data_IF_106837904129
#
_entry.id   IF_106837904129
#
_cell.length_a   1.000
_cell.length_b   1.000
_cell.length_c   1.000
_cell.angle_alpha   90.00
_cell.angle_beta   90.00
_cell.angle_gamma   90.00
#
_symmetry.space_group_name_H-M   'P 1'
#
loop_
_entity.id
_entity.type
_entity.pdbx_description
1 polymer ?
#
# COMPACT_ATOMS: atom_id res chain seq x y z
N UNK A 1 -12.27 10.78 9.01
CA UNK A 1 -12.10 10.48 7.90
C UNK A 1 -10.41 9.85 7.75
N UNK A 2 -9.70 8.50 8.36
CA UNK A 2 -8.74 9.00 9.07
C UNK A 2 -7.82 7.78 7.60
N UNK A 3 -7.14 8.33 6.57
CA UNK A 3 -6.22 7.65 5.66
C UNK A 3 -5.60 6.78 6.14
N UNK A 4 -5.50 6.12 6.30
CA UNK A 4 -4.20 4.63 6.93
C UNK A 4 -3.22 4.49 5.68
N UNK A 5 -2.66 4.47 6.42
CA UNK A 5 -0.75 4.69 5.80
C UNK A 5 -0.41 3.57 5.14
N UNK A 6 -0.33 3.70 3.70
CA UNK A 6 0.32 2.50 2.55
C UNK A 6 0.84 1.43 3.42
N UNK A 7 0.40 0.39 2.50
CA UNK A 7 1.05 -0.51 3.05
C UNK A 7 2.71 -0.46 2.71
N UNK A 8 3.32 -0.23 1.93
CA UNK A 8 4.86 -0.12 1.23
C UNK A 8 5.54 1.13 2.36
N UNK A 9 4.67 2.27 3.05
CA UNK A 9 5.43 2.77 4.35
C UNK A 9 5.71 2.63 5.37
N UNK A 10 4.34 1.30 5.57
CA UNK A 10 4.24 0.32 6.93
C UNK A 10 5.64 -0.33 7.02
N UNK A 11 5.79 -1.10 5.63
CA UNK A 11 6.48 -2.22 5.63
C UNK A 11 8.22 -1.34 5.39
N UNK A 12 8.34 -0.46 4.77
CA UNK A 12 9.78 0.21 4.57
C UNK A 12 9.94 1.14 6.69
N UNK A 13 9.08 1.06 7.37
CA UNK A 13 9.29 1.79 8.39
C UNK A 13 9.62 -0.02 9.38
N UNK A 14 9.00 -0.64 8.97
CA UNK A 14 9.08 -1.45 9.78
C UNK A 14 11.11 -2.73 9.81
N UNK A 15 11.36 -2.55 8.50
CA UNK A 15 12.66 -2.28 7.93
C UNK A 15 13.50 -1.30 8.59
N UNK A 16 13.24 -0.77 8.45
CA UNK A 16 14.05 0.72 9.25
C UNK A 16 14.32 0.27 10.50
N UNK A 17 13.35 -0.29 11.02
CA UNK A 17 13.36 -0.86 12.72
C UNK A 17 14.13 -1.87 12.97
N UNK A 18 14.06 -2.99 12.34
CA UNK A 18 14.82 -3.80 12.08
C UNK A 18 16.55 -3.64 11.91
N UNK A 19 16.61 -2.96 10.81
CA UNK A 19 18.14 -2.98 10.38
C UNK A 19 18.87 -1.92 11.78
N UNK A 20 18.04 -0.55 12.25
CA UNK A 20 18.49 -0.54 13.35
C UNK A 20 18.57 -1.52 14.44
N UNK A 21 17.73 -2.33 14.55
CA UNK A 21 18.15 -3.40 15.77
C UNK A 21 19.66 -4.08 15.42
N UNK A 22 19.25 -4.58 14.12
CA UNK A 22 20.86 -5.72 14.04
C UNK A 22 22.13 -4.43 13.90
N UNK A 23 21.84 -3.24 13.04
CA UNK A 23 23.00 -2.05 13.41
C UNK A 23 23.44 -2.32 15.01
N UNK A 24 22.41 -1.85 16.42
CA UNK A 24 22.93 -1.79 17.56
C UNK A 24 24.07 -3.44 17.71
N UNK A 25 22.92 -4.62 17.81
CA UNK A 25 23.69 -5.42 17.88
C UNK A 25 24.74 -5.80 17.54
N UNK A 26 25.12 -5.70 15.90
CA UNK A 26 26.23 -5.76 15.73
C UNK A 26 27.39 -4.77 16.55
N UNK A 27 26.84 -3.80 16.81
CA UNK A 27 28.01 -2.78 17.68
C UNK A 27 27.89 -3.73 19.06
N UNK A 28 27.45 -4.25 19.52
CA UNK A 28 27.47 -5.00 21.26
C UNK A 28 28.41 -5.91 21.15
N UNK A 29 28.14 -6.67 19.46
CA UNK A 29 29.15 -7.90 19.66
C UNK A 29 30.69 -7.26 19.19
N UNK A 30 30.23 -6.59 18.32
CA UNK A 30 31.80 -5.90 18.39
C UNK A 30 32.77 -5.50 19.52
N UNK A 31 32.04 -4.60 20.65
CA UNK A 31 32.54 -4.25 21.76
C UNK A 31 32.88 -6.01 23.16
N UNK A 32 31.92 -6.84 22.66
CA UNK A 32 32.12 -7.85 23.17
C UNK A 32 33.48 -8.53 22.93
N UNK A 33 33.66 -8.69 21.58
CA UNK A 33 35.09 -9.13 21.18
C UNK A 33 36.06 -8.70 21.92
N UNK A 34 35.84 -7.23 21.50
CA UNK A 34 37.12 -6.29 21.87
C UNK A 34 37.46 -6.40 23.37
N UNK A 35 36.59 -6.80 24.28
CA UNK A 35 36.46 -6.96 25.88
C UNK A 35 37.71 -8.05 25.73
N UNK A 36 36.49 -9.38 24.68
CA UNK A 36 37.74 -10.85 24.80
C UNK A 36 38.73 -10.66 25.02
N UNK A 37 39.32 -10.05 23.60
CA UNK A 37 40.68 -9.92 22.89
C UNK A 37 41.54 -8.93 24.15
N UNK A 38 41.44 -8.15 24.53
CA UNK A 38 41.89 -7.20 25.53
C UNK A 38 42.42 -8.27 26.62
N UNK A 39 40.95 -8.51 27.41
CA UNK A 39 40.95 -9.77 28.50
C UNK A 39 42.50 -10.66 27.56
N UNK A 40 41.98 -11.39 26.95
CA UNK A 40 43.41 -12.02 26.10
C UNK A 40 44.62 -12.10 26.26
N UNK A 41 44.48 -10.56 25.91
CA UNK A 41 46.28 -9.90 25.69
C UNK A 41 46.89 -9.97 27.35
N UNK A 42 45.98 -9.35 28.20
CA UNK A 42 46.38 -9.52 29.37
C UNK A 42 46.64 -10.25 30.56
N UNK A 43 46.12 -11.39 30.11
CA UNK A 43 46.09 -13.21 30.76
C UNK A 43 47.48 -13.66 29.81
N UNK A 44 47.85 -13.39 28.30
CA UNK A 44 49.05 -13.64 28.10
C UNK A 44 50.37 -12.91 28.37
N UNK A 45 50.22 -11.55 28.73
CA UNK A 45 50.91 -11.05 29.30
C UNK A 45 50.91 -11.23 30.56
N UNK A 46 50.08 -11.68 31.67
CA UNK A 46 50.65 -12.35 33.37
C UNK A 46 51.66 -13.58 32.98
N UNK A 47 50.61 -14.05 32.07
CA UNK A 47 51.94 -15.59 31.99
C UNK A 47 53.01 -15.73 31.50
N UNK A 48 53.35 -15.00 30.45
CA UNK A 48 54.52 -14.39 30.53
C UNK A 48 55.68 -13.71 31.17
N UNK A 49 55.07 -12.98 32.24
CA UNK A 49 55.53 -12.10 33.55
C UNK A 49 56.19 -13.54 34.65
N UNK A 50 54.83 -14.07 35.04
CA UNK A 50 54.76 -15.18 35.93
C UNK A 50 56.00 -16.09 35.69
N UNK A 51 56.47 -16.38 33.93
CA UNK A 51 57.61 -17.17 33.95
C UNK A 51 58.82 -16.31 33.71
N UNK A 52 58.84 -15.18 33.46
CA UNK A 52 60.18 -14.22 33.19
C UNK A 52 60.58 -14.43 34.77
N UNK A 53 59.32 -14.34 35.99
CA UNK A 53 59.85 -14.32 37.38
C UNK A 53 60.45 -15.36 37.78
N UNK A 54 59.62 -16.46 37.50
CA UNK A 54 60.50 -18.47 37.95
C UNK A 54 61.54 -18.52 37.12
N UNK A 55 62.05 -17.82 36.00
CA UNK A 55 63.71 -18.01 35.02
C UNK A 55 64.18 -17.34 36.40
N UNK A 56 64.00 -16.01 36.64
CA UNK A 56 65.03 -15.26 37.14
C UNK A 56 65.33 -15.90 38.82
N UNK A 57 64.09 -16.37 39.37
CA UNK A 57 64.87 -16.98 40.49
C UNK A 57 65.28 -18.19 40.72
N UNK A 58 65.27 -19.25 39.27
CA UNK A 58 65.87 -20.19 39.02
C UNK A 58 67.75 -19.81 38.84
N UNK A 59 67.43 -18.38 38.44
CA UNK A 59 69.14 -18.11 37.48
C UNK A 59 70.11 -17.80 39.30
N UNK A 60 69.03 -16.76 39.87
CA UNK A 60 69.63 -16.69 41.41
C UNK A 60 70.05 -17.84 42.25
N UNK A 61 69.05 -18.77 42.37
CA UNK A 61 69.48 -20.00 43.25
C UNK A 61 71.17 -20.63 42.64
N UNK A 62 70.83 -20.40 40.90
CA UNK A 62 72.10 -21.01 40.16
C UNK A 62 73.37 -20.43 41.10
N UNK A 63 73.49 -18.98 41.10
CA UNK A 63 74.15 -17.93 41.45
C UNK A 63 75.11 -18.29 42.57
N UNK A 64 74.05 -18.79 43.54
CA UNK A 64 74.36 -18.54 44.94
C UNK A 64 74.75 -20.30 45.08
N UNK A 65 74.69 -20.94 44.41
CA UNK A 65 75.75 -22.54 44.27
C UNK A 65 76.79 -22.23 43.52
N UNK A 66 76.76 -21.22 42.92
CA UNK A 66 78.24 -21.42 41.89
C UNK A 66 79.45 -20.19 42.87
N UNK A 67 78.61 -19.27 43.41
CA UNK A 67 79.64 -18.60 44.40
C UNK A 67 80.07 -19.03 45.51
N UNK A 68 78.76 -20.44 46.59
CA UNK A 68 79.40 -21.21 46.93
C UNK A 68 80.57 -22.40 46.78
N UNK A 69 80.71 -23.01 45.47
CA UNK A 69 81.54 -23.85 45.28
C UNK A 69 82.95 -22.87 44.79
N UNK A 70 82.80 -21.26 44.34
CA UNK A 70 84.48 -20.93 44.14
C UNK A 70 84.97 -20.31 45.43
N UNK A 71 84.63 -20.15 46.59
CA UNK A 71 84.99 -19.88 47.51
C UNK A 71 85.51 -21.17 48.33
N UNK A 72 85.26 -22.06 47.87
CA UNK A 72 85.74 -23.43 48.14
C UNK A 72 87.15 -23.84 47.14
N UNK A 73 87.41 -23.54 46.67
CA UNK A 73 88.54 -23.83 45.91
C UNK A 73 89.87 -22.91 46.18
N UNK A 74 89.62 -21.92 47.17
CA UNK A 74 90.63 -21.45 47.45
C UNK A 74 91.49 -21.78 49.09
N UNK A 75 92.74 -22.34 48.70
CA UNK A 75 93.57 -22.47 49.42
C UNK A 75 94.81 -22.97 48.39
N UNK A 76 95.72 -21.65 48.93
CA UNK A 76 97.39 -22.39 49.12
C UNK A 76 97.92 -21.61 47.38
N UNK A 77 98.45 -20.69 47.19
CA UNK A 77 99.76 -20.80 46.86
C UNK A 77 100.64 -19.49 47.32
N UNK A 78 101.61 -20.15 48.10
CA UNK A 78 102.59 -19.83 48.82
C UNK A 78 104.07 -20.41 48.06
N UNK A 79 104.89 -19.93 47.68
CA UNK A 79 105.98 -20.24 46.99
C UNK A 79 107.19 -19.00 47.67
N UNK A 80 107.63 -18.99 48.55
CA UNK A 80 108.97 -18.55 49.01
C UNK A 80 109.88 -19.37 50.34
N UNK A 81 111.27 -19.66 49.26
CA UNK A 81 112.17 -19.48 49.85
C UNK A 81 112.84 -20.62 49.04
N UNK A 82 113.70 -19.91 48.09
CA UNK A 82 115.40 -20.07 47.48
C UNK A 82 116.12 -20.07 48.39
N UNK A 83 117.69 -20.51 48.69
CA UNK A 83 118.69 -20.48 49.68
C UNK A 83 119.46 -19.65 48.75
N UNK A 84 120.74 -18.62 49.51
CA UNK A 84 121.83 -18.04 48.12
C UNK A 84 123.15 -18.60 47.92
N UNK A 85 123.80 -18.38 46.66
CA UNK A 85 124.47 -18.83 46.40
C UNK A 85 125.92 -18.34 46.97
N UNK A 86 126.90 -19.64 46.94
CA UNK A 86 128.22 -19.50 47.10
C UNK A 86 129.81 -20.37 46.99
N UNK A 87 129.97 -20.67 45.78
CA UNK A 87 131.60 -21.01 46.13
C UNK A 87 132.38 -21.25 44.73
N UNK A 88 132.98 -20.17 43.87
CA UNK A 88 133.52 -20.36 42.55
C UNK A 88 135.05 -20.64 43.07
N UNK A 89 135.07 -21.93 42.71
CA UNK A 89 137.37 -22.07 42.82
C UNK A 89 137.39 -22.09 41.43
N UNK A 90 138.69 -21.84 41.03
CA UNK A 90 139.49 -21.73 40.19
C UNK A 90 140.22 -23.30 39.51
N UNK A 91 140.19 -23.57 38.98
CA UNK A 91 140.78 -25.28 38.67
C UNK A 91 141.34 -25.44 37.15
N UNK A 92 142.59 -25.94 37.42
CA UNK A 92 143.12 -26.21 35.89
C UNK A 92 142.85 -27.85 35.38
N UNK A 93 142.40 -27.76 34.68
CA UNK A 93 141.72 -29.29 33.91
C UNK A 93 142.14 -30.51 34.02
N UNK A 94 141.75 -31.02 34.54
CA UNK A 94 142.05 -32.95 34.41
C UNK A 94 141.35 -33.20 33.43
N UNK A 95 141.54 -34.18 32.61
CA UNK A 95 140.45 -34.81 31.66
C UNK A 95 139.53 -35.17 32.28
N UNK A 96 139.05 -35.68 33.72
CA UNK A 96 137.95 -36.11 33.49
C UNK A 96 136.96 -35.37 34.16
N UNK A 97 137.59 -33.86 34.61
CA UNK A 97 136.87 -32.26 34.46
C UNK A 97 135.68 -32.26 33.46
N UNK A 98 137.15 -31.86 32.64
CA UNK A 98 136.33 -31.82 30.96
C UNK A 98 135.50 -33.02 30.16
N UNK A 99 135.65 -33.93 30.72
CA UNK A 99 134.31 -34.81 30.87
C UNK A 99 133.22 -34.78 31.33
N UNK A 100 133.59 -34.86 32.65
CA UNK A 100 131.89 -33.73 33.38
C UNK A 100 131.37 -32.43 32.76
N UNK A 101 132.41 -31.65 32.49
CA UNK A 101 131.92 -30.61 31.88
C UNK A 101 131.14 -31.20 30.42
N UNK A 102 131.42 -32.03 29.75
CA UNK A 102 131.18 -32.28 28.72
C UNK A 102 129.42 -33.09 28.77
N UNK A 103 129.49 -34.24 29.76
CA UNK A 103 128.32 -34.73 30.31
C UNK A 103 127.39 -33.60 30.91
N UNK A 104 128.09 -32.48 31.29
CA UNK A 104 126.43 -31.62 31.93
C UNK A 104 126.44 -30.79 30.90
N UNK A 105 126.87 -30.64 29.61
CA UNK A 105 126.30 -29.96 28.32
C UNK A 105 125.42 -30.62 27.80
N UNK A 106 126.00 -31.60 27.46
CA UNK A 106 124.85 -33.06 27.21
C UNK A 106 123.63 -32.87 27.64
N UNK A 107 123.61 -32.93 29.18
CA UNK A 107 122.89 -33.40 30.38
C UNK A 107 121.61 -31.95 30.30
N UNK A 108 122.57 -30.71 29.89
CA UNK A 108 122.15 -29.27 29.78
C UNK A 108 120.99 -29.26 28.74
N UNK A 109 121.59 -29.64 27.20
CA UNK A 109 121.05 -29.38 25.89
C UNK A 109 119.87 -30.51 25.64
N UNK A 110 120.15 -32.31 26.65
CA UNK A 110 119.03 -32.52 26.85
C UNK A 110 117.69 -31.80 27.43
N UNK A 111 118.13 -31.28 28.66
CA UNK A 111 116.85 -30.50 29.77
C UNK A 111 116.39 -29.47 28.85
N UNK A 112 116.78 -28.65 28.27
CA UNK A 112 116.37 -27.51 27.09
C UNK A 112 115.22 -27.99 26.53
N UNK A 113 115.95 -28.95 25.29
CA UNK A 113 115.36 -29.91 24.29
C UNK A 113 113.89 -29.82 24.83
N UNK A 114 113.75 -30.83 26.17
CA UNK A 114 112.78 -31.07 26.97
C UNK A 114 111.89 -30.12 27.37
N UNK A 115 112.40 -29.11 28.17
CA UNK A 115 112.15 -27.66 28.44
C UNK A 115 111.29 -26.92 26.76
N UNK A 116 111.89 -26.89 25.68
CA UNK A 116 111.55 -26.60 24.91
C UNK A 116 110.04 -27.51 24.27
N UNK A 117 110.57 -28.75 24.51
CA UNK A 117 109.37 -29.72 23.73
C UNK A 117 107.93 -29.27 24.93
N UNK A 118 108.18 -29.25 26.17
CA UNK A 118 107.14 -28.93 26.99
C UNK A 118 106.37 -27.23 26.83
N UNK A 119 107.36 -26.75 26.78
CA UNK A 119 106.69 -25.37 26.14
C UNK A 119 105.70 -25.54 24.76
N UNK A 120 106.37 -26.28 23.62
CA UNK A 120 105.47 -26.30 22.39
C UNK A 120 104.39 -26.98 22.34
N UNK A 121 103.88 -28.42 23.80
CA UNK A 121 103.04 -29.08 24.06
C UNK A 121 101.91 -28.09 24.93
N UNK A 122 102.48 -27.45 25.83
CA UNK A 122 101.52 -26.59 26.59
C UNK A 122 100.79 -25.17 25.54
N UNK A 123 101.81 -24.73 24.20
CA UNK A 123 101.16 -24.02 23.42
C UNK A 123 99.61 -24.82 22.75
N UNK A 124 100.61 -25.87 22.32
CA UNK A 124 99.37 -26.88 21.34
C UNK A 124 98.51 -27.38 21.46
N UNK A 125 98.31 -27.54 23.25
CA UNK A 125 97.10 -27.79 24.14
C UNK A 125 96.21 -26.00 24.59
N UNK A 126 97.02 -24.86 24.35
CA UNK A 126 96.17 -24.04 24.52
C UNK A 126 95.40 -23.66 22.91
N UNK A 127 96.30 -24.03 21.77
CA UNK A 127 95.65 -23.42 20.76
C UNK A 127 94.44 -24.61 20.54
N UNK A 128 94.27 -26.13 21.16
CA UNK A 128 93.60 -26.96 20.67
C UNK A 128 92.37 -26.51 21.76
N UNK A 129 92.59 -25.91 22.99
CA UNK A 129 91.45 -25.48 23.58
C UNK A 129 90.38 -24.01 23.55
N UNK A 130 91.27 -23.07 22.59
CA UNK A 130 90.90 -21.63 21.79
C UNK A 130 90.18 -22.79 20.90
N UNK A 131 90.51 -23.68 19.58
CA UNK A 131 89.84 -24.01 18.91
C UNK A 131 88.24 -24.76 19.45
N UNK A 132 88.41 -25.66 20.63
CA UNK A 132 87.37 -26.04 21.16
C UNK A 132 86.61 -25.08 21.63
N UNK A 133 86.52 -23.85 22.19
CA UNK A 133 86.00 -22.37 22.44
C UNK A 133 85.12 -22.31 21.44
N UNK A 134 86.06 -22.02 20.43
CA UNK A 134 85.19 -21.50 19.37
C UNK A 134 84.52 -22.29 18.40
N UNK A 135 84.43 -24.00 18.47
CA UNK A 135 83.63 -24.62 17.99
C UNK A 135 82.08 -24.85 18.72
N UNK A 136 82.66 -24.73 19.88
CA UNK A 136 81.64 -24.59 21.05
C UNK A 136 80.76 -23.91 21.05
N UNK A 137 80.92 -22.31 20.73
CA UNK A 137 80.50 -21.29 20.91
C UNK A 137 79.67 -21.20 19.17
N UNK A 138 80.47 -21.93 18.14
CA UNK A 138 79.55 -21.70 17.07
C UNK A 138 78.49 -23.11 17.18
N UNK A 139 78.81 -23.91 17.47
CA UNK A 139 77.75 -25.17 18.00
C UNK A 139 76.63 -24.40 18.57
N UNK A 140 76.85 -23.76 19.71
CA UNK A 140 75.32 -22.56 20.32
C UNK A 140 74.68 -21.57 19.37
N UNK A 141 75.27 -21.16 18.63
CA UNK A 141 75.10 -20.33 17.53
C UNK A 141 74.07 -21.60 16.70
N UNK A 142 74.53 -21.90 15.94
CA UNK A 142 73.63 -22.97 15.16
C UNK A 142 72.60 -23.33 15.74
N UNK A 143 72.89 -24.04 17.34
CA UNK A 143 71.38 -24.70 17.36
C UNK A 143 69.97 -23.54 17.79
N UNK A 144 71.07 -22.66 17.84
CA UNK A 144 70.09 -21.56 18.49
C UNK A 144 69.24 -20.87 17.07
N UNK A 145 69.96 -20.89 16.12
CA UNK A 145 69.46 -20.06 14.81
C UNK A 145 68.57 -21.63 13.97
N UNK A 146 69.00 -22.84 14.59
CA UNK A 146 68.28 -24.08 14.20
C UNK A 146 67.46 -24.18 14.87
N UNK A 147 67.11 -23.69 16.05
CA UNK A 147 65.48 -23.38 17.03
C UNK A 147 65.07 -22.28 16.60
N UNK A 148 65.21 -21.48 16.04
CA UNK A 148 64.29 -19.92 15.92
C UNK A 148 63.91 -20.65 14.02
N UNK A 149 64.45 -20.94 12.90
CA UNK A 149 63.90 -21.38 12.38
C UNK A 149 62.29 -22.19 12.12
N UNK A 150 63.01 -23.33 13.07
CA UNK A 150 61.92 -24.37 13.15
C UNK A 150 60.25 -23.54 13.74
N UNK A 151 60.97 -22.61 14.95
CA UNK A 151 59.27 -21.90 15.40
C UNK A 151 59.10 -20.97 14.40
N UNK A 152 59.85 -20.42 13.12
CA UNK A 152 59.58 -19.84 12.31
C UNK A 152 58.60 -20.28 11.07
N UNK A 153 59.22 -21.80 10.78
CA UNK A 153 58.80 -23.00 9.96
C UNK A 153 57.36 -23.57 10.26
N UNK A 154 56.89 -23.24 11.77
CA UNK A 154 55.87 -24.00 12.38
C UNK A 154 54.83 -22.75 12.33
N UNK A 155 55.27 -21.72 12.19
CA UNK A 155 54.66 -20.47 12.40
C UNK A 155 53.66 -20.33 11.04
N UNK A 156 54.76 -20.29 10.01
CA UNK A 156 54.31 -20.31 8.32
C UNK A 156 53.01 -21.49 8.13
N UNK A 157 53.54 -22.76 8.94
CA UNK A 157 52.39 -24.20 8.91
C UNK A 157 51.17 -23.32 9.38
N UNK A 158 51.23 -22.71 10.26
CA UNK A 158 49.99 -22.75 11.34
C UNK A 158 49.61 -21.07 10.72
N UNK A 159 50.02 -20.34 9.74
CA UNK A 159 49.63 -19.17 9.14
C UNK A 159 48.69 -20.12 7.94
N UNK A 160 49.33 -21.33 7.04
CA UNK A 160 49.01 -21.87 5.99
C UNK A 160 47.34 -22.37 6.17
N UNK A 161 47.61 -23.51 7.34
CA UNK A 161 46.49 -23.68 7.80
C UNK A 161 45.32 -23.23 7.85
N UNK A 162 45.22 -21.90 8.58
CA UNK A 162 44.28 -21.10 8.57
C UNK A 162 43.99 -19.76 7.52
N UNK A 163 44.69 -19.78 6.65
CA UNK A 163 44.68 -19.45 5.06
C UNK A 163 43.80 -20.36 5.18
N UNK A 164 44.12 -21.82 4.63
CA UNK A 164 43.38 -22.61 3.94
C UNK A 164 41.76 -23.21 4.52
N UNK A 165 41.81 -22.99 5.79
CA UNK A 165 40.51 -23.29 6.61
C UNK A 165 39.40 -22.05 6.21
N UNK A 166 40.16 -20.89 5.78
CA UNK A 166 39.14 -19.75 5.87
C UNK A 166 38.76 -19.55 4.22
N UNK A 167 39.67 -20.60 3.54
CA UNK A 167 39.57 -20.27 1.75
C UNK A 167 38.15 -21.28 1.68
N UNK A 168 38.17 -22.39 2.29
CA UNK A 168 37.07 -23.48 2.63
C UNK A 168 35.84 -22.73 3.33
N UNK A 169 35.67 -22.25 3.97
CA UNK A 169 34.76 -21.42 4.55
C UNK A 169 34.20 -20.42 3.63
N UNK A 170 35.10 -19.47 2.66
CA UNK A 170 34.72 -18.92 1.80
C UNK A 170 33.72 -19.67 0.17
N UNK A 171 34.76 -21.09 0.15
CA UNK A 171 33.99 -21.73 -0.80
C UNK A 171 32.56 -21.79 -0.13
N UNK A 172 32.13 -22.32 1.07
CA UNK A 172 30.79 -22.37 1.45
C UNK A 172 30.05 -21.52 1.24
N UNK A 173 30.06 -20.49 1.73
CA UNK A 173 29.27 -19.10 1.67
C UNK A 173 29.16 -18.40 -0.26
N UNK A 174 30.50 -19.15 -0.45
CA UNK A 174 29.80 -19.02 -2.43
C UNK A 174 28.49 -20.00 -2.91
N UNK A 175 28.71 -21.10 -2.50
CA UNK A 175 28.20 -22.10 -2.86
C UNK A 175 26.70 -21.63 -2.51
N UNK A 176 26.40 -20.88 -0.88
CA UNK A 176 25.19 -20.27 -0.93
C UNK A 176 24.67 -19.51 -1.39
N UNK A 177 25.77 -18.50 -2.08
CA UNK A 177 25.43 -17.28 -2.52
C UNK A 177 24.43 -17.71 -4.22
N UNK A 178 25.69 -18.58 -4.71
CA UNK A 178 25.15 -19.74 -6.43
C UNK A 178 23.98 -20.22 -5.70
N UNK A 179 23.41 -20.94 -4.83
CA UNK A 179 21.85 -21.16 -4.74
C UNK A 179 20.76 -20.69 -4.32
N UNK A 180 21.24 -19.36 -3.59
CA UNK A 180 20.51 -17.93 -3.79
C UNK A 180 20.16 -17.55 -5.11
N UNK A 181 21.35 -17.14 -5.79
CA UNK A 181 21.40 -16.74 -6.78
C UNK A 181 20.80 -17.17 -7.87
N UNK A 182 20.71 -18.61 -7.98
CA UNK A 182 19.05 -19.63 -9.04
C UNK A 182 18.35 -19.79 -8.15
N UNK A 183 18.22 -19.81 -7.07
CA UNK A 183 17.03 -19.47 -6.43
C UNK A 183 16.39 -18.02 -6.75
N UNK A 184 16.51 -17.30 -6.93
CA UNK A 184 16.07 -15.85 -7.66
C UNK A 184 15.84 -15.61 -8.79
N UNK A 185 16.72 -16.36 -9.74
CA UNK A 185 16.42 -16.97 -11.28
C UNK A 185 15.18 -17.22 -11.10
N UNK A 186 15.07 -18.37 -10.53
CA UNK A 186 13.71 -19.28 -10.55
C UNK A 186 12.15 -18.42 -10.04
N UNK A 187 12.74 -17.12 -9.33
CA UNK A 187 11.23 -16.62 -8.96
C UNK A 187 10.90 -15.76 -10.28
N UNK A 188 12.30 -14.72 -10.52
CA UNK A 188 12.35 -14.10 -11.36
C UNK A 188 11.10 -14.88 -12.40
N UNK A 189 12.17 -15.64 -13.20
CA UNK A 189 11.31 -16.45 -14.40
C UNK A 189 10.00 -16.97 -13.99
N UNK A 190 9.46 -17.06 -13.03
CA UNK A 190 7.84 -17.29 -12.01
C UNK A 190 7.14 -16.18 -12.46
N UNK A 191 7.64 -15.23 -11.76
CA UNK A 191 6.75 -13.69 -11.93
C UNK A 191 7.05 -13.21 -13.60
N UNK A 192 7.78 -13.22 -14.31
CA UNK A 192 7.84 -13.24 -15.81
C UNK A 192 6.41 -13.78 -16.73
N UNK A 193 6.20 -14.93 -16.20
CA UNK A 193 5.39 -15.65 -16.67
C UNK A 193 3.69 -15.43 -16.03
N UNK A 194 3.59 -15.30 -14.83
CA UNK A 194 2.37 -14.80 -14.24
C UNK A 194 2.23 -13.28 -15.23
N UNK A 195 3.16 -12.31 -14.98
CA UNK A 195 2.95 -11.18 -15.94
C UNK A 195 2.20 -11.31 -17.08
N UNK A 196 2.80 -12.32 -17.91
CA UNK A 196 2.70 -11.90 -19.27
C UNK A 196 1.20 -13.06 -19.33
N UNK A 197 1.01 -13.80 -18.17
CA UNK A 197 -0.75 -14.18 -18.05
C UNK A 197 -1.80 -12.69 -17.67
N UNK A 198 -1.62 -12.09 -16.84
CA UNK A 198 -1.98 -10.87 -16.28
C UNK A 198 -2.12 -9.81 -17.55
N UNK A 199 -0.98 -10.03 -18.22
CA UNK A 199 -1.22 -8.93 -19.83
C UNK A 199 -1.81 -9.75 -20.76
N UNK A 200 -2.02 -10.70 -20.83
CA UNK A 200 -3.27 -11.28 -21.67
C UNK A 200 -4.54 -11.31 -21.10
N UNK A 201 -4.77 -11.58 -20.07
CA UNK A 201 -5.94 -11.39 -19.40
C UNK A 201 -6.77 -10.05 -19.52
N UNK A 202 -5.76 -9.18 -19.27
CA UNK A 202 -6.05 -7.16 -19.48
C UNK A 202 -6.31 -7.29 -20.66
N UNK A 203 -5.68 -7.88 -21.35
CA UNK A 203 -5.88 -7.65 -23.19
C UNK A 203 -7.39 -7.94 -23.10
N UNK A 204 -7.62 -9.37 -23.01
CA UNK A 204 -8.92 -9.90 -23.29
C UNK A 204 -9.71 -9.12 -22.73
N UNK A 205 -9.70 -8.61 -21.73
CA UNK A 205 -11.02 -8.30 -20.75
C UNK A 205 -11.34 -6.45 -21.37
N UNK A 206 -10.11 -5.99 -21.76
CA UNK A 206 -10.03 -4.87 -22.66
C UNK A 206 -10.97 -4.86 -24.03
N UNK A 207 -10.67 -5.58 -24.85
CA UNK A 207 -11.30 -5.97 -25.91
C UNK A 207 -12.85 -6.33 -25.68
N UNK A 208 -12.59 -7.33 -24.98
CA UNK A 208 -14.59 -7.59 -24.69
C UNK A 208 -15.14 -6.53 -24.19
N UNK A 209 -14.37 -5.22 -23.24
CA UNK A 209 -15.29 -3.90 -22.47
C UNK A 209 -15.38 -2.94 -24.39
N UNK A 210 -14.96 -3.36 -25.15
CA UNK A 210 -14.86 -2.64 -26.65
C UNK A 210 -15.86 -3.16 -27.58
N UNK A 211 -16.19 -4.60 -27.31
CA UNK A 211 -17.28 -5.17 -28.01
C UNK A 211 -18.15 -5.36 -27.39
N UNK A 212 -18.77 -4.78 -26.19
CA UNK A 212 -19.54 -4.67 -25.17
C UNK A 212 -20.31 -3.54 -25.96
N UNK A 213 -19.14 -2.33 -25.45
CA UNK A 213 -19.82 -0.78 -25.68
C UNK A 213 -20.23 -0.63 -26.98
N UNK A 214 -19.30 -1.13 -28.32
CA UNK A 214 -19.88 -1.34 -29.41
C UNK A 214 -21.59 -2.08 -29.32
N UNK A 215 -21.83 -2.85 -29.14
CA UNK A 215 -22.89 -3.61 -28.41
C UNK A 215 -23.86 -2.81 -28.39
N UNK A 216 -23.89 -2.30 -27.19
CA UNK A 216 -24.06 -1.10 -26.17
C UNK A 216 -24.93 0.02 -27.60
N UNK A 217 -23.64 0.38 -28.11
CA UNK A 217 -23.96 1.76 -29.13
C UNK A 217 -25.30 1.45 -30.08
N UNK A 218 -25.00 -0.02 -30.76
CA UNK A 218 -25.72 -0.79 -31.74
C UNK A 218 -27.28 -0.56 -31.15
N UNK A 219 -27.12 -1.16 -30.48
CA UNK A 219 -28.70 -1.31 -29.37
C UNK A 219 -29.70 -0.05 -29.14
N UNK A 220 -28.69 1.29 -28.75
CA UNK A 220 -29.08 2.03 -28.67
C UNK A 220 -29.62 2.86 -29.99
N UNK A 221 -28.86 2.77 -31.09
CA UNK A 221 -29.13 3.32 -32.51
C UNK A 221 -30.56 2.70 -32.82
N UNK A 222 -30.77 1.48 -32.30
CA UNK A 222 -31.89 0.46 -32.52
C UNK A 222 -33.01 1.15 -32.16
N UNK A 223 -33.02 1.44 -30.23
CA UNK A 223 -33.79 1.97 -29.74
C UNK A 223 -34.32 3.39 -30.60
N UNK A 224 -33.38 4.18 -30.56
CA UNK A 224 -34.10 5.54 -31.40
C UNK A 224 -34.33 5.16 -32.36
N UNK A 225 -34.14 4.06 -33.20
CA UNK A 225 -34.52 4.08 -34.67
C UNK A 225 -36.53 3.80 -34.25
N UNK A 226 -36.20 2.86 -33.21
CA UNK A 226 -37.75 2.03 -33.09
C UNK A 226 -38.57 3.37 -32.34
N UNK A 227 -38.36 4.23 -30.98
CA UNK A 227 -39.09 5.67 -30.83
C UNK A 227 -39.48 6.40 -32.03
N UNK A 228 -38.19 6.69 -32.48
CA UNK A 228 -38.86 7.64 -34.07
C UNK A 228 -40.23 6.81 -34.72
N UNK A 229 -40.12 5.90 -35.31
CA UNK A 229 -40.79 5.02 -35.81
C UNK A 229 -42.61 4.91 -34.72
N UNK A 230 -42.41 4.79 -33.86
CA UNK A 230 -43.39 4.09 -32.52
C UNK A 230 -43.96 5.97 -32.77
N UNK A 231 -43.17 7.23 -32.62
CA UNK A 231 -43.83 8.47 -32.65
C UNK A 231 -44.52 8.92 -34.12
N UNK A 232 -44.16 8.14 -35.11
CA UNK A 232 -44.69 8.76 -36.58
C UNK A 232 -46.21 7.97 -36.45
N UNK A 233 -46.02 6.31 -35.76
CA UNK A 233 -47.19 5.75 -36.04
C UNK A 233 -48.53 6.40 -35.34
N UNK A 234 -48.03 6.91 -33.84
CA UNK A 234 -48.69 7.51 -33.31
C UNK A 234 -48.91 9.25 -33.32
N UNK A 235 -48.63 9.76 -34.41
CA UNK A 235 -49.43 10.91 -35.24
C UNK A 235 -49.90 10.69 -36.07
N UNK A 236 -49.72 9.47 -36.94
CA UNK A 236 -50.67 8.54 -37.89
C UNK A 236 -51.96 8.31 -37.51
N UNK A 237 -51.87 7.54 -36.29
CA UNK A 237 -53.10 7.09 -35.17
C UNK A 237 -53.67 7.98 -35.28
N UNK A 238 -52.72 9.30 -34.50
CA UNK A 238 -53.63 10.71 -34.11
C UNK A 238 -54.41 11.42 -35.01
N UNK A 239 -54.18 11.43 -36.33
CA UNK A 239 -54.52 12.12 -37.47
C UNK A 239 -55.61 11.77 -38.37
N UNK A 240 -55.57 9.93 -38.16
CA UNK A 240 -56.93 9.20 -38.96
C UNK A 240 -57.87 9.22 -37.47
N UNK A 241 -57.70 9.24 -36.94
CA UNK A 241 -58.46 9.46 -35.69
C UNK A 241 -59.39 11.04 -35.56
N UNK A 242 -58.85 11.36 -35.42
CA UNK A 242 -59.29 13.04 -35.63
C UNK A 242 -60.24 13.49 -36.60
N UNK A 243 -59.74 12.93 -37.95
CA UNK A 243 -59.95 12.89 -39.39
C UNK A 243 -61.54 11.89 -38.92
N UNK A 244 -61.58 10.53 -38.37
CA UNK A 244 -62.43 9.80 -38.14
C UNK A 244 -63.67 10.93 -37.70
N UNK A 245 -63.30 11.10 -36.46
CA UNK A 245 -64.13 11.64 -35.94
C UNK A 245 -65.02 13.59 -36.23
N UNK A 246 -64.25 14.13 -36.96
CA UNK A 246 -64.59 14.92 -38.15
C UNK A 246 -65.69 14.64 -39.47
N UNK A 247 -65.22 13.34 -40.53
CA UNK A 247 -66.52 12.20 -40.92
C UNK A 247 -67.57 12.07 -40.07
N UNK A 248 -67.18 11.48 -39.00
CA UNK A 248 -68.19 11.04 -38.07
C UNK A 248 -69.58 12.22 -37.96
N UNK A 249 -68.77 13.57 -37.56
CA UNK A 249 -69.84 14.91 -37.28
C UNK A 249 -70.11 15.39 -38.32
N UNK A 250 -70.11 15.05 -39.38
CA UNK A 250 -70.03 15.87 -40.66
C UNK A 250 -71.54 14.47 -40.67
N UNK A 251 -71.18 13.39 -40.86
CA UNK A 251 -72.53 12.58 -41.05
C UNK A 251 -73.47 12.51 -39.92
N UNK A 252 -73.13 13.07 -39.23
CA UNK A 252 -74.15 13.39 -38.02
C UNK A 252 -74.68 14.51 -39.03
N UNK A 253 -74.28 15.40 -39.28
CA UNK A 253 -75.30 16.63 -39.34
C UNK A 253 -76.12 16.67 -40.69
N UNK A 254 -75.42 15.63 -41.23
CA UNK A 254 -76.33 15.12 -42.85
C UNK A 254 -77.43 14.18 -42.71
N UNK A 255 -77.30 13.60 -41.69
CA UNK A 255 -78.41 12.46 -40.73
C UNK A 255 -79.49 13.47 -40.43
N UNK A 256 -79.22 14.43 -39.53
CA UNK A 256 -80.24 15.60 -39.07
C UNK A 256 -80.46 16.12 -40.28
N UNK A 257 -79.79 16.61 -41.37
CA UNK A 257 -80.92 17.77 -41.90
C UNK A 257 -81.48 16.68 -42.88
N UNK A 258 -80.90 15.27 -43.37
CA UNK A 258 -81.67 14.55 -44.10
C UNK A 258 -83.13 13.80 -43.49
N UNK A 259 -83.15 13.58 -41.99
CA UNK A 259 -84.32 13.34 -41.27
C UNK A 259 -85.48 14.85 -41.08
N UNK A 260 -84.55 15.97 -40.96
CA UNK A 260 -85.09 17.25 -41.29
C UNK A 260 -86.18 17.37 -42.31
N UNK A 261 -85.60 17.18 -44.55
CA UNK A 261 -85.87 17.26 -45.27
C UNK A 261 -87.18 15.98 -45.31
N UNK A 262 -86.91 14.62 -44.57
CA UNK A 262 -88.12 14.00 -44.20
C UNK A 262 -89.15 14.16 -43.89
N UNK A 263 -89.49 14.89 -42.55
CA UNK A 263 -90.28 15.31 -42.06
C UNK A 263 -91.08 16.31 -42.52
N UNK A 264 -90.31 17.03 -43.02
CA UNK A 264 -91.00 18.36 -43.99
C UNK A 264 -91.53 17.42 -45.45
N UNK A 265 -90.59 16.50 -46.38
CA UNK A 265 -91.82 15.43 -46.88
C UNK A 265 -92.90 15.11 -46.23
N UNK A 266 -92.74 14.44 -45.36
CA UNK A 266 -93.77 13.83 -44.63
C UNK A 266 -94.91 14.80 -44.15
N UNK A 267 -94.56 15.91 -43.80
CA UNK A 267 -95.92 17.14 -43.42
C UNK A 267 -96.70 17.67 -45.07
N UNK A 268 -95.96 18.09 -45.92
CA UNK A 268 -95.92 18.32 -47.17
C UNK A 268 -96.97 17.12 -47.70
N UNK A 269 -96.85 15.74 -47.93
CA UNK A 269 -97.80 14.69 -48.07
C UNK A 269 -98.72 14.38 -47.09
N UNK A 270 -98.56 14.81 -45.95
CA UNK A 270 -99.86 14.67 -44.87
C UNK A 270 -100.44 15.87 -45.34
N UNK A 271 -100.32 17.26 -45.47
CA UNK A 271 -101.07 18.70 -46.03
C UNK A 271 -102.29 17.98 -47.34
N UNK A 272 -101.36 17.45 -48.26
CA UNK A 272 -101.93 17.34 -49.37
C UNK A 272 -103.04 15.95 -49.09
N UNK A 273 -102.61 14.84 -48.23
CA UNK A 273 -103.47 13.41 -48.30
C UNK A 273 -104.69 14.21 -47.20
N UNK A 274 -104.33 15.16 -46.23
CA UNK A 274 -105.45 15.57 -45.42
C UNK A 274 -106.75 16.59 -46.02
N UNK A 275 -106.07 17.34 -47.12
CA UNK A 275 -107.35 18.12 -47.29
C UNK A 275 -107.89 19.33 -46.44
N UNK A 276 -106.92 19.02 -45.44
CA UNK A 276 -107.66 20.17 -44.96
C UNK A 276 -106.81 22.00 -44.86
N UNK A 277 -107.44 22.84 -45.04
CA UNK A 277 -106.53 24.32 -45.63
C UNK A 277 -105.71 25.10 -44.46
N UNK A 278 -104.78 25.48 -44.96
CA UNK A 278 -103.84 26.38 -43.82
C UNK A 278 -104.44 27.20 -43.21
N UNK A 279 -105.61 27.86 -43.26
CA UNK A 279 -106.95 28.83 -42.23
C UNK A 279 -107.07 27.60 -40.77
N UNK A 280 -107.59 26.71 -41.08
CA UNK A 280 -107.89 25.67 -39.24
C UNK A 280 -106.66 25.31 -39.08
N UNK A 281 -105.50 25.13 -39.20
CA UNK A 281 -104.29 24.95 -38.54
C UNK A 281 -104.09 26.09 -38.00
N UNK A 282 -104.13 27.38 -38.78
CA UNK A 282 -103.91 28.87 -37.96
C UNK A 282 -104.70 28.98 -36.93
N UNK A 283 -106.23 28.77 -37.07
CA UNK A 283 -107.11 28.99 -35.93
C UNK A 283 -107.05 28.14 -34.96
N UNK A 284 -106.63 26.88 -35.26
CA UNK A 284 -106.39 26.07 -34.05
C UNK A 284 -105.12 26.09 -33.29
N UNK A 285 -103.99 26.46 -34.23
CA UNK A 285 -103.24 27.00 -33.22
C UNK A 285 -103.28 28.88 -32.48
N UNK A 286 -104.22 29.42 -33.05
CA UNK A 286 -104.43 30.90 -32.25
C UNK A 286 -105.57 30.49 -31.07
N UNK A 287 -106.09 29.23 -31.15
CA UNK A 287 -106.99 28.77 -29.82
C UNK A 287 -106.00 28.23 -28.99
N UNK A 288 -105.38 27.46 -29.17
CA UNK A 288 -103.78 26.49 -28.12
C UNK A 288 -103.07 27.99 -27.41
N UNK A 289 -103.01 28.82 -28.31
CA UNK A 289 -102.23 29.95 -27.78
C UNK A 289 -103.04 30.89 -27.01
N UNK A 290 -104.45 31.49 -27.53
CA UNK A 290 -105.15 31.87 -26.39
C UNK A 290 -105.75 31.49 -25.59
N UNK A 291 -105.48 29.96 -25.01
CA UNK A 291 -105.65 29.20 -23.79
C UNK A 291 -104.63 29.23 -22.76
N UNK A 292 -103.14 29.01 -23.61
CA UNK A 292 -102.00 29.05 -22.83
C UNK A 292 -101.88 30.23 -22.04
N UNK A 293 -102.19 31.36 -22.48
CA UNK A 293 -102.39 32.79 -22.23
C UNK A 293 -103.49 33.26 -21.27
N UNK A 294 -104.18 32.46 -21.08
CA UNK A 294 -105.77 32.24 -19.96
C UNK A 294 -105.14 31.91 -18.60
N UNK A 295 -105.67 32.60 -17.45
CA UNK A 295 -105.50 32.38 -16.31
C UNK A 295 -106.30 30.95 -15.83
N UNK A 296 -105.20 29.85 -15.13
CA UNK A 296 -105.95 28.62 -15.18
C UNK A 296 -106.30 28.83 -13.87
N UNK A 297 -106.66 29.81 -12.85
CA UNK A 297 -107.73 30.04 -11.87
C UNK A 297 -108.19 30.53 -11.94
N UNK A 298 -108.98 31.20 -13.14
CA UNK A 298 -110.27 31.54 -13.51
C UNK A 298 -110.90 31.59 -14.64
N UNK A 299 -110.03 30.64 -15.76
CA UNK A 299 -110.02 30.44 -17.16
C UNK A 299 -111.07 31.58 -17.86
N UNK A 300 -110.82 32.68 -17.24
CA UNK A 300 -111.63 33.78 -18.18
C UNK A 300 -110.45 34.79 -18.67
N UNK A 301 -109.80 35.54 -17.45
CA UNK A 301 -108.91 36.21 -17.54
C UNK A 301 -107.78 35.86 -18.26
N UNK A 302 -106.86 37.01 -18.64
CA UNK A 302 -105.42 36.95 -19.40
C UNK A 302 -104.74 36.98 -18.33
N UNK A 303 -103.35 36.22 -18.28
CA UNK A 303 -101.96 35.73 -17.16
C UNK A 303 -101.30 37.74 -17.41
N UNK A 304 -101.86 37.84 -16.59
CA UNK A 304 -101.38 39.31 -16.03
C UNK A 304 -100.16 39.58 -14.88
N UNK A 305 -99.98 38.81 -14.17
CA UNK A 305 -99.35 39.01 -13.05
C UNK A 305 -98.41 37.48 -12.71
N UNK A 306 -97.20 37.25 -12.24
CA UNK A 306 -96.20 36.37 -11.75
C UNK A 306 -95.75 36.30 -10.40
N UNK A 307 -96.13 35.46 -9.67
CA UNK A 307 -95.46 35.02 -8.59
C UNK A 307 -94.03 35.10 -8.53
N UNK A 308 -92.98 35.60 -8.04
CA UNK A 308 -91.54 35.62 -8.46
C UNK A 308 -91.04 34.61 -7.41
N UNK A 309 -91.52 34.05 -6.38
CA UNK A 309 -91.10 32.63 -5.76
C UNK A 309 -91.08 31.20 -6.62
N UNK A 310 -92.01 30.89 -7.07
CA UNK A 310 -92.54 30.37 -7.44
C UNK A 310 -92.58 29.93 -9.78
N UNK A 311 -93.09 31.44 -9.94
CA UNK A 311 -92.52 31.69 -11.59
C UNK A 311 -93.80 31.01 -12.01
N UNK A 312 -94.90 31.35 -11.35
CA UNK A 312 -96.34 30.83 -11.93
C UNK A 312 -96.71 31.85 -12.16
N UNK A 313 -97.83 32.26 -13.43
CA UNK A 313 -98.27 33.20 -13.34
C UNK A 313 -99.94 32.87 -13.83
N UNK A 314 -100.59 33.99 -13.64
CA UNK A 314 -101.65 34.06 -13.18
C UNK A 314 -102.36 35.44 -13.76
N UNK A 315 -103.86 35.81 -13.47
CA UNK A 315 -104.55 37.49 -13.35
C UNK A 315 -104.16 37.57 -11.92
N UNK A 316 -103.73 39.18 -12.16
CA UNK A 316 -103.79 39.54 -10.80
C UNK A 316 -104.66 39.45 -10.10
N UNK A 317 -105.99 39.79 -10.41
CA UNK A 317 -107.50 39.55 -9.75
C UNK A 317 -107.27 38.03 -9.22
N UNK A 318 -107.09 37.20 -9.76
CA UNK A 318 -107.00 36.19 -9.19
C UNK A 318 -106.05 35.87 -7.86
N UNK A 319 -104.98 36.45 -7.91
CA UNK A 319 -104.00 36.69 -6.85
C UNK A 319 -104.73 37.48 -5.72
N UNK A 320 -104.71 38.88 -6.12
CA UNK A 320 -105.19 39.77 -5.27
C UNK A 320 -106.74 39.31 -4.43
N UNK A 321 -107.30 38.10 -4.53
CA UNK A 321 -108.63 38.03 -3.88
C UNK A 321 -108.23 36.95 -3.30
N UNK A 322 -107.15 36.21 -3.70
CA UNK A 322 -106.89 34.90 -2.59
C UNK A 322 -105.66 35.89 -1.42
N UNK A 323 -105.11 37.03 -1.57
CA UNK A 323 -104.47 37.86 -0.93
C UNK A 323 -104.72 38.17 -0.04
N UNK A 324 -106.13 39.11 -0.06
CA UNK A 324 -107.07 39.43 0.44
C UNK A 324 -107.79 38.61 1.64
N UNK A 325 -107.97 37.37 1.35
CA UNK A 325 -108.96 36.36 1.85
C UNK A 325 -108.22 35.45 2.41
N UNK A 326 -106.70 35.41 3.20
CA UNK A 326 -105.80 35.36 3.83
C UNK A 326 -105.77 33.95 3.04
N UNK A 327 -106.00 33.62 1.78
CA UNK A 327 -105.45 32.12 1.37
C UNK A 327 -104.02 32.05 0.69
N UNK A 328 -102.82 32.61 1.15
CA UNK A 328 -101.68 33.23 0.69
C UNK A 328 -100.59 32.33 0.40
N UNK A 329 -101.35 31.38 -0.55
CA UNK A 329 -100.85 30.32 -1.27
C UNK A 329 -100.84 30.02 -2.90
N UNK A 330 -100.05 29.82 -3.52
CA UNK A 330 -99.89 29.70 -5.14
C UNK A 330 -101.00 28.47 -5.17
N UNK A 331 -102.47 29.01 -6.56
CA UNK A 331 -102.52 27.84 -7.01
C UNK A 331 -102.33 26.94 -7.42
N UNK A 332 -101.07 27.05 -8.50
CA UNK A 332 -100.72 25.47 -8.82
C UNK A 332 -99.53 24.71 -7.85
N UNK A 333 -98.82 25.70 -7.00
CA UNK A 333 -97.88 24.47 -5.85
C UNK A 333 -97.93 24.58 -4.70
N UNK A 334 -99.30 25.64 -4.21
CA UNK A 334 -98.92 25.93 -2.44
C UNK A 334 -98.12 26.68 -2.44
N UNK A 335 -97.10 27.22 -2.91
CA UNK A 335 -96.17 27.65 -2.21
C UNK A 335 -96.59 28.93 -1.71
N UNK A 336 -96.23 29.91 -0.55
CA UNK A 336 -96.51 30.55 0.03
C UNK A 336 -96.09 31.86 -0.13
N UNK A 337 -97.27 33.16 -1.40
CA UNK A 337 -96.89 34.36 -1.37
C UNK A 337 -96.81 35.34 -0.61
N UNK A 338 -96.21 36.79 -0.59
CA UNK A 338 -96.48 37.91 0.24
C UNK A 338 -97.23 39.20 -0.66
N UNK A 339 -97.82 40.20 -0.82
CA UNK A 339 -98.05 40.96 -1.76
C UNK A 339 -96.76 41.81 -2.34
N UNK A 340 -95.72 41.92 -1.56
CA UNK A 340 -93.90 42.00 -2.61
C UNK A 340 -93.45 40.99 -3.19
N UNK A 341 -94.59 39.98 -3.26
CA UNK A 341 -94.06 38.82 -4.64
C UNK A 341 -94.59 38.50 -5.73
N UNK A 342 -96.12 39.43 -5.25
CA UNK A 342 -96.86 39.51 -6.93
C UNK A 342 -96.24 40.58 -7.85
N UNK A 343 -95.77 39.75 -8.94
CA UNK A 343 -95.59 40.91 -9.72
C UNK A 343 -96.64 41.46 -10.92
N UNK A 344 -96.79 42.33 -11.41
CA UNK A 344 -97.98 42.36 -12.48
C UNK A 344 -97.15 43.10 -13.28
N UNK A 345 -97.41 42.29 -15.03
CA UNK A 345 -96.27 42.79 -16.01
C UNK A 345 -96.45 44.53 -16.38
N UNK A 346 -97.55 44.99 -15.93
CA UNK A 346 -97.79 46.36 -16.72
C UNK A 346 -96.27 47.15 -15.30
N UNK A 347 -96.57 46.39 -14.58
CA UNK A 347 -95.30 47.18 -13.21
C UNK A 347 -94.34 47.10 -13.65
N UNK A 348 -93.73 45.67 -14.59
CA UNK A 348 -92.50 45.14 -15.33
C UNK A 348 -92.14 46.03 -16.50
N UNK A 349 -93.28 46.23 -17.52
CA UNK A 349 -93.41 47.25 -18.44
C UNK A 349 -92.85 48.34 -17.73
N UNK A 350 -93.75 49.54 -16.85
CA UNK A 350 -93.03 50.59 -16.30
C UNK A 350 -91.62 50.57 -16.09
N UNK A 351 -91.56 49.64 -15.57
CA UNK A 351 -89.85 49.23 -14.51
C UNK A 351 -88.89 49.18 -16.11
N UNK A 352 -89.20 48.58 -16.60
CA UNK A 352 -88.83 48.06 -17.50
C UNK A 352 -88.09 50.01 -18.91
N UNK A 353 -89.22 50.54 -19.04
CA UNK A 353 -89.58 51.89 -19.31
C UNK A 353 -88.69 52.49 -19.06
N UNK A 354 -88.63 52.49 -16.86
CA UNK A 354 -88.06 53.24 -16.45
C UNK A 354 -86.64 53.40 -16.80
N UNK A 355 -86.45 51.84 -16.56
CA UNK A 355 -84.81 51.45 -17.27
C UNK A 355 -84.28 51.61 -18.29
N UNK A 356 -85.10 51.93 -19.58
CA UNK A 356 -84.90 52.43 -20.45
C UNK A 356 -84.64 53.96 -20.67
N UNK A 357 -85.11 54.60 -20.12
CA UNK A 357 -85.12 56.10 -19.87
C UNK A 357 -83.85 56.85 -18.98
N UNK A 358 -83.61 55.60 -18.75
CA UNK A 358 -82.08 56.10 -17.28
C UNK A 358 -81.19 55.92 -17.95
N UNK A 359 -80.87 55.60 -19.28
CA UNK A 359 -80.00 55.59 -20.32
C UNK A 359 -80.08 56.43 -21.14
#
# INVERSE_FOLDING_TARGET
MYKGVSKDQRDKVQLMATEKKLRTEIEDLRQQMKKVMESKREERKKLADEEALRKIKQLEEQKYELQKQVTNIKPEMNWGNAPPAGYVRPFVGSHEEEALLAEMEVTGQAFEDMQEQNSRLIQQLREKDDANFKLMSERIKANQMHKFLREEKQMLEDQSSTRDTQIEAMHIVLRKLEEKERSLQNYVSTIEKELALRQQAMEMHKRKAIESAQSAADLKLHLEKYHAQMKEAQQVVAEKTSALEAEAYKTKRLQEELAQHKRKAERMKKIEMTGVSIDEVMIEEIREYKETLTCPSCKVKRKDAVLSKCFHVFCYDCLRTRYETRQRKCPKCNCAFGAKTIIVFISLKYQLLKLLHLI
#
